data_IF_933925428757
#
_entry.id   IF_933925428757
#
_cell.length_a   1.000
_cell.length_b   1.000
_cell.length_c   1.000
_cell.angle_alpha   90.00
_cell.angle_beta   90.00
_cell.angle_gamma   90.00
#
_symmetry.space_group_name_H-M   'P 1'
#
loop_
_entity.id
_entity.type
_entity.pdbx_description
1 polymer ?
#
# COMPACT_ATOMS: atom_id res chain seq x y z
N UNK A 1 -16.55 8.47 0.34
CA UNK A 1 -15.70 7.56 -0.66
C UNK A 1 -14.33 7.52 -0.33
N UNK A 2 -13.68 8.69 -0.87
CA UNK A 2 -12.34 8.68 -0.50
C UNK A 2 -11.60 8.91 0.88
N UNK A 3 -12.30 9.43 1.77
CA UNK A 3 -12.37 9.21 3.26
C UNK A 3 -12.91 7.72 4.09
N UNK A 4 -13.35 7.10 3.29
CA UNK A 4 -13.54 5.44 3.93
C UNK A 4 -12.59 4.86 3.28
N UNK A 5 -12.06 4.89 2.39
CA UNK A 5 -10.65 4.20 1.47
C UNK A 5 -9.63 4.67 2.52
N UNK A 6 -9.35 5.65 2.80
CA UNK A 6 -8.48 6.68 3.59
C UNK A 6 -8.39 5.59 5.04
N UNK A 7 -9.56 6.04 5.78
CA UNK A 7 -9.38 5.21 6.97
C UNK A 7 -9.41 3.69 6.95
N UNK A 8 -9.40 2.97 5.71
CA UNK A 8 -9.72 1.40 5.56
C UNK A 8 -8.17 1.25 5.24
N UNK A 9 -7.38 2.01 4.85
CA UNK A 9 -5.74 1.71 4.29
C UNK A 9 -5.18 2.18 5.64
N UNK A 10 -5.37 2.83 5.88
CA UNK A 10 -4.99 3.47 7.41
C UNK A 10 -4.59 2.84 8.30
N UNK A 11 -5.55 1.65 8.35
CA UNK A 11 -6.00 0.84 9.25
C UNK A 11 -5.10 -0.64 9.01
N UNK A 12 -5.32 -0.96 7.92
CA UNK A 12 -4.37 -1.72 7.29
C UNK A 12 -3.16 -1.49 7.06
N UNK A 13 -2.54 -0.32 6.89
CA UNK A 13 -0.94 0.31 7.30
C UNK A 13 -0.54 0.12 9.07
N UNK A 14 -1.22 0.15 9.52
CA UNK A 14 -1.14 0.28 11.46
C UNK A 14 -0.52 -1.02 11.49
N UNK A 15 -2.07 -1.84 11.20
CA UNK A 15 -1.67 -2.94 11.48
C UNK A 15 -0.56 -4.04 11.11
N UNK A 16 -0.14 -4.22 9.77
CA UNK A 16 0.83 -3.96 9.20
C UNK A 16 2.29 -3.49 9.68
N UNK A 17 2.27 -2.41 10.34
CA UNK A 17 3.72 -1.98 11.13
C UNK A 17 3.76 -2.32 11.86
N UNK A 18 2.62 -2.25 13.16
CA UNK A 18 2.85 -3.47 13.70
C UNK A 18 3.29 -4.73 13.87
N UNK A 19 2.74 -5.47 12.89
CA UNK A 19 3.39 -6.80 12.44
C UNK A 19 5.12 -6.90 12.09
N UNK A 20 4.98 -5.82 11.35
CA UNK A 20 6.61 -5.28 11.48
C UNK A 20 7.32 -5.36 12.49
N UNK A 21 6.75 -4.19 13.08
CA UNK A 21 7.82 -3.89 14.55
C UNK A 21 7.81 -4.88 15.97
N UNK A 22 6.35 -6.08 15.61
CA UNK A 22 6.51 -7.44 16.77
C UNK A 22 7.94 -8.56 15.97
N UNK A 23 8.24 -7.92 14.48
CA UNK A 23 9.21 -8.81 13.64
C UNK A 23 10.59 -8.44 14.18
N UNK A 24 10.81 -6.92 13.27
CA UNK A 24 11.96 -6.53 14.18
C UNK A 24 11.43 -4.67 14.03
N UNK A 25 11.57 -4.20 15.08
CA UNK A 25 11.93 -2.67 15.26
C UNK A 25 12.32 -2.09 14.35
N UNK A 26 13.54 -2.29 14.10
CA UNK A 26 14.68 -1.55 13.38
C UNK A 26 13.90 -1.75 11.56
N UNK A 27 13.48 -2.66 11.37
CA UNK A 27 12.78 -2.81 9.86
C UNK A 27 11.41 -2.14 9.50
N UNK A 28 10.66 -2.09 10.95
CA UNK A 28 9.92 -1.25 11.33
C UNK A 28 9.99 0.20 10.93
N UNK A 29 10.79 0.60 11.65
CA UNK A 29 11.19 2.35 11.59
C UNK A 29 11.92 2.24 9.84
N UNK A 30 12.67 1.74 10.07
CA UNK A 30 13.45 2.36 8.88
C UNK A 30 12.81 1.70 7.03
N UNK A 31 11.74 1.03 7.25
CA UNK A 31 11.58 0.71 5.94
C UNK A 31 9.55 0.24 6.15
N UNK A 32 9.08 -0.10 7.15
CA UNK A 32 7.51 -0.27 7.28
C UNK A 32 6.90 0.88 6.91
N UNK A 33 7.50 1.95 8.29
CA UNK A 33 6.76 2.95 8.30
C UNK A 33 6.62 4.24 7.49
N UNK A 34 7.96 4.07 6.16
CA UNK A 34 8.21 4.82 5.30
C UNK A 34 6.98 4.22 3.96
N UNK A 35 6.95 3.17 3.92
CA UNK A 35 5.99 2.64 2.78
C UNK A 35 4.75 3.30 3.41
N UNK A 36 4.51 3.00 4.76
CA UNK A 36 2.98 3.56 5.00
C UNK A 36 2.78 4.69 4.87
N UNK A 37 3.77 5.85 5.28
CA UNK A 37 4.02 7.28 5.20
C UNK A 37 3.70 7.64 3.73
N UNK A 38 4.35 6.91 2.87
CA UNK A 38 4.34 7.03 1.34
C UNK A 38 2.51 6.80 1.17
N UNK A 39 2.01 5.78 1.20
CA UNK A 39 0.74 5.43 1.14
C UNK A 39 0.20 6.38 1.77
N UNK A 40 0.12 7.14 2.64
CA UNK A 40 -0.76 7.59 3.07
C UNK A 40 -0.66 9.15 2.77
N UNK A 41 0.48 9.40 2.21
CA UNK A 41 0.90 10.56 1.99
C UNK A 41 0.37 11.15 0.44
N UNK A 42 -0.72 10.55 0.09
CA UNK A 42 -1.56 11.59 -1.32
C UNK A 42 -1.89 10.39 -2.47
N UNK A 43 -2.40 11.57 -3.23
CA UNK A 43 -3.07 10.87 -4.66
C UNK A 43 -4.84 11.56 -4.27
N UNK A 44 -5.04 11.63 -5.47
CA UNK A 44 -6.65 11.81 -5.53
C UNK A 44 -7.36 10.49 -5.39
N UNK A 45 -6.86 9.22 -5.06
CA UNK A 45 -7.68 8.32 -4.99
C UNK A 45 -8.01 7.97 -6.05
N UNK A 46 -7.93 7.75 -7.26
CA UNK A 46 -8.98 7.64 -7.75
C UNK A 46 -8.88 6.35 -8.90
N UNK A 47 -7.80 5.62 -8.27
CA UNK A 47 -7.98 3.96 -8.21
C UNK A 47 -9.19 3.60 -7.78
N UNK A 48 -9.65 3.96 -6.53
CA UNK A 48 -10.19 3.50 -5.53
C UNK A 48 -11.78 4.28 -6.34
N UNK A 49 -11.53 5.62 -6.66
CA UNK A 49 -12.96 5.74 -6.68
C UNK A 49 -13.34 5.18 -7.81
N UNK A 50 -12.79 4.20 -9.25
CA UNK A 50 -12.79 3.97 -10.32
C UNK A 50 -13.54 2.42 -9.92
N UNK A 51 -13.16 2.16 -8.47
CA UNK A 51 -13.11 0.63 -8.14
C UNK A 51 -14.56 0.86 -7.65
N UNK A 52 -14.94 1.57 -6.79
CA UNK A 52 -16.43 1.95 -6.39
C UNK A 52 -17.27 1.94 -7.40
N UNK A 53 -17.12 2.94 -8.22
CA UNK A 53 -18.19 2.86 -9.23
C UNK A 53 -18.38 2.33 -9.96
N UNK A 54 -17.21 1.29 -10.73
CA UNK A 54 -17.42 -0.22 -10.58
C UNK A 54 -18.27 -1.08 -10.16
N UNK A 55 -18.04 -1.34 -8.86
CA UNK A 55 -19.15 -1.78 -7.89
C UNK A 55 -20.08 -1.47 -8.09
N UNK A 56 -20.36 -0.19 -7.73
CA UNK A 56 -21.62 0.45 -7.90
C UNK A 56 -22.67 0.35 -9.39
N UNK A 57 -22.15 0.21 -10.16
CA UNK A 57 -22.61 0.35 -11.46
C UNK A 57 -22.65 -1.73 -11.93
N UNK A 58 -22.26 -2.47 -11.21
CA UNK A 58 -22.04 -3.63 -11.59
C UNK A 58 -23.91 -3.85 -10.80
N UNK A 59 -24.19 -3.34 -9.99
CA UNK A 59 -25.37 -3.73 -9.03
C UNK A 59 -24.93 -3.94 -7.57
N UNK A 60 -23.78 -3.52 -7.05
CA UNK A 60 -22.92 -3.88 -5.90
C UNK A 60 -23.68 -2.96 -5.09
N UNK A 61 -23.78 -3.32 -3.36
CA UNK A 61 -24.68 -2.09 -2.41
C UNK A 61 -23.82 -2.43 -1.42
N UNK A 62 -24.37 -2.26 0.23
CA UNK A 62 -23.12 -2.50 1.33
C UNK A 62 -23.11 -3.91 1.48
N UNK A 63 -23.03 -4.95 1.14
CA UNK A 63 -23.07 -6.32 0.86
C UNK A 63 -21.26 -6.41 0.47
N UNK A 64 -21.17 -6.09 -0.73
CA UNK A 64 -19.93 -5.91 -1.03
C UNK A 64 -18.56 -4.82 -0.67
N UNK A 65 -19.68 -3.50 -0.05
CA UNK A 65 -18.69 -2.40 0.27
C UNK A 65 -17.42 -2.96 0.94
N UNK A 66 -17.86 -3.50 2.12
CA UNK A 66 -15.86 -3.74 2.90
C UNK A 66 -15.05 -4.81 2.08
N UNK A 67 -15.68 -5.59 1.24
CA UNK A 67 -14.79 -5.75 0.19
C UNK A 67 -13.72 -5.31 -0.66
N UNK A 68 -15.12 -4.19 -1.67
CA UNK A 68 -14.61 -2.65 -2.21
C UNK A 68 -13.75 -1.99 -1.27
N UNK A 69 -14.14 -1.95 0.09
CA UNK A 69 -12.66 -1.01 0.67
C UNK A 69 -11.71 -1.52 0.35
N UNK A 70 -11.33 -2.99 0.76
CA UNK A 70 -10.12 -3.67 1.01
C UNK A 70 -9.67 -3.92 -0.50
N UNK A 71 -9.97 -4.47 -1.14
CA UNK A 71 -9.92 -4.19 -3.12
C UNK A 71 -9.33 -2.67 -3.64
N UNK A 72 -9.62 -1.88 -2.56
CA UNK A 72 -9.08 -0.16 -3.29
C UNK A 72 -8.03 0.01 -1.95
N UNK A 73 -7.93 -0.46 -1.31
CA UNK A 73 -6.58 -0.11 -0.38
C UNK A 73 -5.76 -0.89 -0.84
N UNK A 74 -5.95 -2.11 -1.25
CA UNK A 74 -4.39 -3.01 -2.08
C UNK A 74 -4.26 -2.14 -3.34
N UNK A 75 -5.14 -1.98 -4.33
CA UNK A 75 -5.36 -0.89 -5.64
C UNK A 75 -4.18 0.46 -5.13
N UNK A 76 -4.32 0.84 -3.64
CA UNK A 76 -3.19 2.24 -3.56
C UNK A 76 -2.08 1.78 -3.32
N UNK A 77 -2.05 0.64 -3.08
CA UNK A 77 -0.58 -0.06 -2.18
C UNK A 77 -0.05 -0.62 -3.47
N UNK A 78 -0.39 -0.98 -4.63
CA UNK A 78 0.25 -1.45 -5.69
C UNK A 78 0.74 -0.28 -6.65
N UNK A 79 -0.37 1.06 -6.18
CA UNK A 79 0.48 2.38 -6.35
C UNK A 79 1.92 3.10 -5.94
N UNK A 80 1.54 2.27 -4.49
CA UNK A 80 2.33 2.45 -3.79
C UNK A 80 3.70 1.69 -4.01
N UNK A 81 3.80 0.72 -4.51
CA UNK A 81 4.94 -0.24 -5.28
C UNK A 81 5.36 0.90 -6.71
N UNK A 82 5.10 0.63 -7.28
CA UNK A 82 4.82 1.50 -8.48
C UNK A 82 5.82 2.60 -8.65
N UNK A 83 5.22 3.76 -7.67
CA UNK A 83 5.88 4.87 -7.75
C UNK A 83 6.98 5.13 -6.79
N UNK A 84 7.48 3.93 -6.03
CA UNK A 84 8.65 3.81 -5.25
C UNK A 84 9.62 3.69 -6.18
N UNK A 85 9.21 1.91 -7.51
CA UNK A 85 10.48 1.70 -8.28
C UNK A 85 10.43 2.84 -8.91
N UNK A 86 9.70 3.34 -9.59
CA UNK A 86 9.63 4.68 -10.77
C UNK A 86 10.48 5.44 -9.81
N UNK A 87 10.27 5.89 -8.84
CA UNK A 87 11.37 7.10 -8.51
C UNK A 87 12.92 6.53 -8.63
N UNK A 88 12.91 5.26 -8.29
CA UNK A 88 14.72 4.51 -8.09
C UNK A 88 14.61 4.82 -9.49
N UNK A 89 13.85 3.88 -10.56
CA UNK A 89 14.46 3.89 -12.31
C UNK A 89 14.58 4.93 -12.58
N UNK A 90 14.12 6.29 -12.82
CA UNK A 90 14.01 7.27 -13.20
C UNK A 90 15.21 8.42 -12.06
N UNK A 91 15.79 8.13 -11.08
CA UNK A 91 16.48 8.62 -9.96
C UNK A 91 16.23 9.90 -9.55
N UNK A 92 14.56 9.43 -9.59
CA UNK A 92 14.04 11.02 -9.60
C UNK A 92 13.79 11.79 -7.83
N UNK A 93 14.77 12.91 -6.86
CA UNK A 93 15.07 12.64 -6.08
C UNK A 93 13.91 13.34 -5.26
N UNK A 94 13.16 13.83 -5.93
CA UNK A 94 11.42 14.17 -5.37
C UNK A 94 10.00 13.44 -5.84
N UNK A 95 9.11 13.23 -4.70
CA UNK A 95 7.58 13.14 -5.14
C UNK A 95 7.13 13.67 -4.47
N UNK A 96 5.70 14.36 -4.96
CA UNK A 96 5.21 15.30 -4.75
C UNK A 96 5.80 16.00 -3.58
N UNK A 97 6.70 16.76 -3.93
CA UNK A 97 7.52 17.95 -3.28
C UNK A 97 8.39 17.41 -1.84
N UNK A 98 7.85 16.22 -1.87
CA UNK A 98 8.62 15.17 -0.64
C UNK A 98 10.07 14.61 -1.22
N UNK A 99 11.18 14.41 -0.25
CA UNK A 99 11.99 13.53 -0.79
C UNK A 99 11.49 11.83 -1.01
N UNK A 100 12.00 11.59 -2.45
CA UNK A 100 11.51 10.10 -2.83
C UNK A 100 12.29 9.33 -1.59
N UNK A 101 11.40 8.06 -1.80
CA UNK A 101 11.37 6.91 -0.63
C UNK A 101 13.24 6.79 -1.01
N UNK A 102 13.88 6.49 -1.32
CA UNK A 102 15.50 5.84 -1.86
C UNK A 102 16.37 7.29 -1.38
N UNK A 103 15.88 8.46 -1.58
CA UNK A 103 16.59 9.69 -1.14
C UNK A 103 16.28 9.55 0.54
N UNK A 104 15.34 9.12 0.95
CA UNK A 104 15.60 9.58 2.38
C UNK A 104 16.12 7.98 3.40
N UNK A 105 15.95 7.16 2.32
CA UNK A 105 16.74 6.01 2.72
C UNK A 105 18.36 6.61 2.89
N UNK A 106 19.05 6.43 1.92
CA UNK A 106 20.53 6.97 1.53
C UNK A 106 20.82 8.38 2.68
N UNK A 107 20.03 9.13 3.04
CA UNK A 107 19.95 10.16 3.81
C UNK A 107 20.13 9.38 5.58
N UNK A 108 19.41 8.09 5.57
CA UNK A 108 19.14 7.81 7.30
C UNK A 108 20.33 6.90 6.99
N UNK A 109 20.87 5.72 6.54
CA UNK A 109 22.06 5.30 6.29
C UNK A 109 23.23 5.51 6.07
N UNK A 110 23.01 6.74 5.89
CA UNK A 110 24.64 7.19 5.66
C UNK A 110 25.10 7.24 4.28
N UNK A 111 25.67 8.35 3.53
CA UNK A 111 26.59 8.56 2.11
C UNK A 111 27.46 8.18 1.97
N UNK A 112 28.25 7.46 3.20
CA UNK A 112 29.44 6.91 3.23
C UNK A 112 29.94 5.84 2.56
N UNK A 113 30.38 5.78 1.88
CA UNK A 113 31.62 4.64 0.83
C UNK A 113 30.75 3.09 0.68
N UNK A 114 29.37 3.33 1.02
CA UNK A 114 28.83 1.73 0.31
C UNK A 114 28.34 1.83 -1.22
N UNK A 115 28.79 2.45 -2.11
CA UNK A 115 28.44 2.25 -3.09
C UNK A 115 28.79 1.13 -3.61
N UNK A 116 27.32 0.34 -3.84
CA UNK A 116 27.12 -0.78 -4.63
C UNK A 116 27.75 -0.88 -6.11
N UNK A 117 28.35 -1.93 -6.22
CA UNK A 117 28.17 -2.29 -7.88
C UNK A 117 27.10 -1.99 -9.24
N UNK A 118 26.12 -1.62 -7.81
CA UNK A 118 24.66 -1.57 -8.82
C UNK A 118 24.37 -0.36 -8.41
N UNK A 119 24.56 0.53 -7.85
CA UNK A 119 23.94 1.48 -6.86
C UNK A 119 24.07 1.83 -5.82
N UNK A 120 22.90 3.54 -4.86
CA UNK A 120 23.29 3.70 -3.53
C UNK A 120 22.55 2.02 -2.65
N UNK A 121 22.81 1.76 -1.44
CA UNK A 121 22.49 1.23 -0.25
C UNK A 121 20.64 1.81 -0.27
N UNK A 122 20.60 3.23 -0.60
CA UNK A 122 18.78 3.45 -0.39
C UNK A 122 18.15 3.21 -1.29
N UNK A 123 19.06 3.17 -2.65
CA UNK A 123 18.00 2.74 -3.89
C UNK A 123 17.62 1.02 -3.57
N UNK A 124 18.59 0.07 -3.46
CA UNK A 124 18.42 -1.09 -2.92
C UNK A 124 17.69 -1.46 -2.00
N UNK A 125 17.26 -0.40 -0.82
CA UNK A 125 16.48 -0.60 0.22
C UNK A 125 14.75 -0.05 -0.54
N UNK A 126 15.24 0.99 -1.22
CA UNK A 126 13.70 1.56 -1.59
C UNK A 126 13.24 0.00 -2.92
N UNK A 127 14.22 -0.43 -3.84
CA UNK A 127 13.55 -1.60 -4.18
C UNK A 127 12.60 -2.55 -3.13
N UNK A 128 13.51 -3.15 -2.12
CA UNK A 128 12.47 -3.82 -1.40
C UNK A 128 11.44 -3.04 -0.49
N UNK A 129 11.48 -1.74 -0.47
CA UNK A 129 10.34 -1.36 -0.07
C UNK A 129 9.16 -1.35 -1.03
N UNK A 130 9.41 -0.91 -1.88
CA UNK A 130 8.66 -0.92 -3.33
C UNK A 130 8.16 -2.80 -3.11
N UNK A 131 8.71 -3.63 -2.90
CA UNK A 131 8.30 -5.17 -3.19
C UNK A 131 7.02 -5.46 -1.45
N UNK A 132 7.78 -4.70 -0.76
CA UNK A 132 7.01 -5.13 0.63
C UNK A 132 5.51 -4.23 0.26
N UNK A 133 5.28 -2.98 -0.17
CA UNK A 133 3.60 -2.57 -0.36
C UNK A 133 3.37 -3.47 -1.48
N UNK A 134 4.09 -4.09 -2.33
CA UNK A 134 3.32 -5.14 -3.14
C UNK A 134 3.10 -6.54 -2.23
N UNK A 135 3.44 -6.84 -1.68
CA UNK A 135 3.06 -7.90 -0.97
C UNK A 135 2.06 -7.88 0.27
N UNK A 136 1.93 -6.34 1.09
CA UNK A 136 1.18 -6.09 1.75
C UNK A 136 -0.21 -6.28 0.60
N UNK A 137 -0.26 -5.34 -1.06
CA UNK A 137 -1.32 -5.47 -1.38
C UNK A 137 -1.66 -6.62 -1.84
N UNK A 138 -1.06 -7.59 -2.07
CA UNK A 138 -1.63 -9.10 -2.23
C UNK A 138 -2.19 -9.77 -1.22
N UNK A 139 -1.62 -9.39 0.34
CA UNK A 139 -2.36 -9.72 1.21
C UNK A 139 -3.88 -9.04 1.39
N UNK A 140 -3.87 -7.45 1.31
CA UNK A 140 -4.84 -7.21 1.40
C UNK A 140 -6.18 -7.36 0.65
N UNK A 141 -5.58 -7.90 -0.49
CA UNK A 141 -6.47 -8.23 -1.74
C UNK A 141 -7.20 -9.57 -1.34
N UNK A 142 -6.14 -10.24 -0.98
CA UNK A 142 -6.61 -11.77 -0.41
C UNK A 142 -7.62 -11.88 0.72
N UNK A 143 -7.48 -11.13 1.40
CA UNK A 143 -7.77 -11.12 2.49
C UNK A 143 -9.29 -10.38 2.34
N UNK A 144 -9.44 -9.53 1.35
CA UNK A 144 -11.23 -8.98 1.31
C UNK A 144 -11.93 -9.89 0.33
N UNK A 145 -11.46 -10.71 -0.78
CA UNK A 145 -11.94 -11.43 -1.47
C UNK A 145 -12.18 -12.97 -0.69
N UNK A 146 -11.43 -13.10 0.43
CA UNK A 146 -11.52 -14.46 1.35
C UNK A 146 -12.95 -13.96 2.36
N UNK A 147 -13.11 -12.82 2.76
CA UNK A 147 -14.49 -11.81 3.28
C UNK A 147 -15.56 -11.98 2.44
N UNK A 148 -15.36 -11.71 1.14
CA UNK A 148 -16.44 -12.42 0.55
C UNK A 148 -17.13 -13.50 0.29
N UNK A 149 -16.20 -14.48 0.37
CA UNK A 149 -16.27 -16.04 -0.05
C UNK A 149 -16.93 -16.40 1.72
N UNK A 150 -17.14 -15.93 2.44
CA UNK A 150 -17.20 -16.73 3.69
C UNK A 150 -18.49 -16.48 3.90
N UNK A 151 -19.39 -15.22 3.55
CA UNK A 151 -20.89 -15.00 4.41
C UNK A 151 -22.21 -15.70 3.44
N UNK A 152 -22.42 -16.85 4.60
CA UNK A 152 -23.45 -17.51 3.57
C UNK A 152 -24.84 -16.38 2.83
N UNK A 153 -25.63 -17.53 2.09
CA UNK A 153 -26.60 -16.45 1.08
C UNK A 153 -27.78 -15.89 1.83
N UNK A 154 -28.66 -15.49 1.46
CA UNK A 154 -30.02 -14.74 1.91
C UNK A 154 -30.44 -15.86 2.51
N UNK A 155 -31.12 -15.66 3.30
CA UNK A 155 -31.92 -16.84 3.45
C UNK A 155 -33.07 -16.90 2.61
N UNK A 156 -33.27 -18.46 1.66
CA UNK A 156 -34.20 -18.06 0.76
C UNK A 156 -35.19 -18.17 1.11
N UNK A 157 -35.93 -17.77 0.24
CA UNK A 157 -37.75 -17.14 0.33
C UNK A 157 -37.89 -18.20 -0.18
N UNK A 158 -38.43 -19.45 0.77
CA UNK A 158 -39.59 -20.12 0.81
C UNK A 158 -40.93 -19.43 0.86
N UNK A 159 -41.59 -19.44 -0.09
CA UNK A 159 -43.19 -19.17 -0.13
C UNK A 159 -43.87 -19.48 -1.45
#
# INVERSE_FOLDING_TARGET
MPAAVEEHLAAVLRRRAADAADADPDFAADIADRVAAFALGGGRRLRAEFLWWAMRGSGGGARETPASLGVAAALELVQTCALIHDDVMDGSPLRRGRPSVHVQLDARFGTGERALPCGTFGGAAAVLAGDLALAWADDAFAEAVAGCRRRPGPPGSGG
#
